data_IF_791124507831
#
_entry.id   IF_791124507831
#
_cell.length_a   1.000
_cell.length_b   1.000
_cell.length_c   1.000
_cell.angle_alpha   90.00
_cell.angle_beta   90.00
_cell.angle_gamma   90.00
#
_symmetry.space_group_name_H-M   'P 1'
#
loop_
_entity.id
_entity.type
_entity.pdbx_description
1 polymer ?
#
# COMPACT_ATOMS: atom_id res chain seq x y z
N UNK A 1 17.70 -5.68 17.79
CA UNK A 1 16.97 -6.63 17.96
C UNK A 1 15.88 -6.18 17.18
N UNK A 2 14.74 -6.99 16.07
CA UNK A 2 13.87 -6.81 15.50
C UNK A 2 12.42 -6.52 16.22
N UNK A 3 12.65 -7.35 17.88
CA UNK A 3 11.71 -7.42 18.93
C UNK A 3 10.56 -5.91 19.07
N UNK A 4 11.33 -5.15 18.97
CA UNK A 4 10.60 -3.81 20.14
C UNK A 4 9.89 -3.10 18.58
N UNK A 5 9.81 -3.44 17.34
CA UNK A 5 9.12 -2.43 16.60
C UNK A 5 7.93 -3.25 16.84
N UNK A 6 7.33 -4.33 17.18
CA UNK A 6 6.69 -5.42 16.95
C UNK A 6 5.88 -5.46 18.33
N UNK A 7 6.48 -4.92 19.53
CA UNK A 7 5.73 -4.68 21.09
C UNK A 7 5.34 -3.79 21.01
N UNK A 8 4.00 -3.96 21.72
CA UNK A 8 2.84 -2.79 21.99
C UNK A 8 3.32 -1.78 23.15
N UNK A 9 3.41 -0.48 22.20
CA UNK A 9 3.18 0.69 23.49
C UNK A 9 2.59 1.49 23.61
N UNK A 10 2.38 2.43 24.77
CA UNK A 10 1.97 3.66 24.85
C UNK A 10 2.60 4.92 24.28
N UNK A 11 2.09 5.42 23.93
CA UNK A 11 2.57 6.97 23.38
C UNK A 11 1.45 7.97 23.26
N UNK A 12 1.97 9.55 23.31
CA UNK A 12 1.04 10.35 22.54
C UNK A 12 1.42 11.03 21.81
N UNK A 13 1.35 11.78 20.49
CA UNK A 13 2.05 12.89 19.78
C UNK A 13 0.91 13.93 19.48
N UNK A 14 1.25 14.80 20.03
CA UNK A 14 1.04 15.80 19.62
C UNK A 14 1.19 16.95 18.08
N UNK A 15 0.38 17.98 17.68
CA UNK A 15 1.16 18.51 16.33
C UNK A 15 2.20 18.19 15.50
N UNK A 16 2.13 16.91 14.91
CA UNK A 16 2.79 16.06 14.27
C UNK A 16 2.39 15.75 12.43
N UNK A 17 3.85 15.51 12.28
CA UNK A 17 3.34 15.07 10.54
C UNK A 17 3.51 13.39 10.39
N UNK A 18 3.22 13.19 9.30
CA UNK A 18 3.50 11.89 9.14
C UNK A 18 5.00 11.51 8.76
N UNK A 19 5.85 12.34 8.34
CA UNK A 19 7.26 12.46 8.46
C UNK A 19 7.70 12.41 9.57
N UNK A 20 7.14 13.25 10.14
CA UNK A 20 8.11 13.37 11.81
C UNK A 20 8.06 11.97 12.47
N UNK A 21 6.32 11.42 12.34
CA UNK A 21 6.06 10.26 13.35
C UNK A 21 7.20 9.21 12.83
N UNK A 22 7.24 9.00 11.15
CA UNK A 22 8.36 7.97 10.84
C UNK A 22 9.17 8.53 11.49
N UNK A 23 10.15 9.78 11.44
CA UNK A 23 11.23 9.47 11.49
C UNK A 23 11.56 9.41 13.13
N UNK A 24 10.52 9.46 13.92
CA UNK A 24 10.75 9.35 15.44
C UNK A 24 10.84 8.16 16.00
N UNK A 25 9.95 6.99 14.82
CA UNK A 25 9.44 6.02 15.16
C UNK A 25 11.25 4.96 14.91
N UNK A 26 11.39 5.95 13.78
CA UNK A 26 12.89 4.67 12.83
C UNK A 26 14.06 5.14 13.38
N UNK A 27 14.10 6.63 14.17
CA UNK A 27 15.40 6.89 14.80
C UNK A 27 15.55 6.03 16.06
N UNK A 28 14.19 5.74 16.81
CA UNK A 28 14.10 4.57 17.88
C UNK A 28 14.25 3.26 17.87
N UNK A 29 14.42 2.82 17.03
CA UNK A 29 14.41 1.40 16.15
C UNK A 29 15.84 1.44 15.37
N UNK A 30 16.47 2.42 15.13
CA UNK A 30 17.71 2.41 14.08
C UNK A 30 17.53 2.11 12.59
N UNK A 31 16.19 2.10 11.95
CA UNK A 31 15.68 2.38 10.96
C UNK A 31 16.35 4.06 10.04
N UNK A 32 16.44 3.73 8.91
CA UNK A 32 15.83 5.16 7.83
C UNK A 32 15.13 5.39 7.40
N UNK A 33 13.96 6.50 7.66
CA UNK A 33 12.75 6.37 7.74
C UNK A 33 12.66 6.87 5.80
N UNK A 34 11.84 6.60 4.78
CA UNK A 34 11.18 6.78 3.64
C UNK A 34 9.88 7.13 3.35
N UNK A 35 10.00 8.08 3.10
CA UNK A 35 8.09 8.67 2.71
C UNK A 35 7.99 9.61 1.37
N UNK A 36 7.18 8.85 1.26
CA UNK A 36 7.03 9.28 -0.18
C UNK A 36 5.73 10.85 -0.22
N UNK A 37 6.62 11.68 -1.36
CA UNK A 37 6.54 13.10 -0.58
C UNK A 37 4.91 13.66 -0.53
N UNK A 38 4.17 13.04 -1.64
CA UNK A 38 2.46 13.44 -1.61
C UNK A 38 1.90 12.75 0.13
N UNK A 39 2.57 12.15 0.92
CA UNK A 39 2.06 11.51 1.90
C UNK A 39 2.82 12.40 3.22
N UNK A 40 3.85 13.02 2.59
CA UNK A 40 4.97 13.57 3.65
C UNK A 40 4.47 14.58 4.61
N UNK A 41 3.77 15.56 4.35
CA UNK A 41 3.11 16.88 4.94
C UNK A 41 1.54 16.67 5.16
N UNK A 42 1.08 15.05 5.47
CA UNK A 42 -0.37 15.04 6.54
C UNK A 42 0.18 15.50 7.55
N UNK A 43 -1.03 15.99 7.96
CA UNK A 43 -0.57 16.89 9.61
C UNK A 43 -1.85 15.79 10.68
N UNK A 44 -1.19 15.59 11.77
CA UNK A 44 -2.77 15.21 12.80
C UNK A 44 -2.19 16.13 13.75
N UNK A 45 -3.57 16.66 14.81
CA UNK A 45 -3.57 17.73 15.88
C UNK A 45 -3.05 16.35 16.69
N UNK A 46 -3.79 15.29 16.66
CA UNK A 46 -3.47 14.57 17.85
C UNK A 46 -3.50 13.16 17.30
N UNK A 47 -2.45 12.69 18.05
CA UNK A 47 -2.36 10.86 17.60
C UNK A 47 -2.31 10.12 18.39
N UNK A 48 -3.13 9.21 19.64
CA UNK A 48 -2.93 7.98 20.77
C UNK A 48 -2.17 6.92 20.09
N UNK A 49 -0.73 6.26 20.75
CA UNK A 49 -0.56 5.24 20.16
C UNK A 49 -1.06 4.19 21.95
N UNK A 50 -2.30 3.42 21.60
CA UNK A 50 -2.59 2.81 23.33
C UNK A 50 -2.67 1.15 23.00
N UNK A 51 -1.58 0.83 23.77
CA UNK A 51 -1.46 -0.93 23.66
C UNK A 51 -1.22 -1.24 22.10
N UNK A 52 -0.75 -0.32 20.96
CA UNK A 52 -0.29 -0.80 19.67
C UNK A 52 0.92 -0.28 19.37
N UNK A 53 1.44 -1.51 19.10
CA UNK A 53 2.62 -1.26 18.23
C UNK A 53 3.17 -0.20 17.45
N UNK A 54 4.28 -0.36 17.04
CA UNK A 54 5.18 0.94 16.64
C UNK A 54 4.67 0.85 14.88
N UNK A 55 4.63 -0.73 14.77
CA UNK A 55 4.42 -0.71 13.11
C UNK A 55 3.30 -0.59 12.84
N UNK A 56 2.20 -1.29 13.86
CA UNK A 56 0.54 -1.22 14.06
C UNK A 56 -0.04 0.11 13.37
N UNK A 57 0.54 1.42 14.41
CA UNK A 57 0.54 2.62 13.85
C UNK A 57 0.68 3.15 12.90
N UNK A 58 2.12 2.87 12.24
CA UNK A 58 2.38 3.97 10.66
C UNK A 58 1.81 2.30 9.72
N UNK A 59 1.34 1.63 9.98
CA UNK A 59 0.22 1.04 8.91
C UNK A 59 -0.68 1.12 8.73
N UNK A 60 -1.32 1.41 10.09
CA UNK A 60 -2.94 1.95 10.26
C UNK A 60 -2.40 3.27 9.64
N UNK A 61 -1.88 4.31 9.90
CA UNK A 61 -1.69 5.84 9.45
C UNK A 61 -1.35 5.82 8.04
N UNK A 62 -0.67 4.67 7.47
CA UNK A 62 -0.30 4.64 5.98
C UNK A 62 -1.97 4.20 5.66
N UNK A 63 -2.74 3.07 5.78
CA UNK A 63 -3.35 2.60 5.22
C UNK A 63 -5.09 3.44 4.84
N UNK A 64 -5.09 4.91 6.39
CA UNK A 64 -6.02 5.81 6.14
C UNK A 64 -5.64 6.90 4.62
N UNK A 65 -4.71 6.62 4.45
CA UNK A 65 -4.09 7.63 3.10
C UNK A 65 -3.87 6.52 2.39
N UNK A 66 -4.42 5.49 1.85
CA UNK A 66 -4.33 4.36 0.99
C UNK A 66 -2.77 3.98 0.07
N UNK A 67 -1.87 4.03 1.77
CA UNK A 67 -0.57 3.49 1.27
C UNK A 67 -0.02 2.40 2.10
N UNK A 68 1.17 2.16 1.82
CA UNK A 68 1.66 0.67 2.61
C UNK A 68 2.92 1.15 3.14
N UNK A 69 2.91 0.79 4.34
CA UNK A 69 3.86 0.48 5.33
C UNK A 69 4.63 -0.26 5.33
N UNK A 70 6.31 -0.53 5.22
CA UNK A 70 7.36 -1.99 5.10
C UNK A 70 8.50 -1.53 5.67
N UNK A 71 8.93 -2.85 6.51
CA UNK A 71 9.98 -2.43 7.07
C UNK A 71 11.12 -3.14 5.61
N UNK A 72 11.92 -2.78 5.08
CA UNK A 72 12.85 -3.21 3.96
C UNK A 72 14.12 -2.87 4.71
N UNK A 73 14.84 -3.66 4.62
CA UNK A 73 15.98 -4.20 4.86
C UNK A 73 16.61 -3.33 6.28
N UNK A 74 17.30 -1.98 6.58
CA UNK A 74 17.16 -0.75 7.15
C UNK A 74 17.04 0.25 7.27
N UNK A 75 15.68 -0.16 6.38
CA UNK A 75 14.91 1.34 5.97
C UNK A 75 13.21 1.24 6.73
N UNK A 76 12.56 2.25 7.29
CA UNK A 76 11.44 1.61 7.53
C UNK A 76 10.41 2.84 6.35
N UNK A 77 9.93 2.10 5.66
CA UNK A 77 9.29 3.04 4.20
C UNK A 77 7.81 3.28 4.29
N UNK A 78 7.30 4.45 4.03
CA UNK A 78 5.66 4.46 3.94
C UNK A 78 5.53 4.99 2.30
N UNK A 79 4.71 4.08 1.34
CA UNK A 79 4.50 4.55 0.25
C UNK A 79 3.18 4.60 -0.37
N UNK A 80 2.75 5.00 -1.41
CA UNK A 80 1.27 5.17 -1.93
C UNK A 80 1.20 3.84 -2.62
N UNK A 81 0.28 3.18 -2.87
CA UNK A 81 0.10 1.75 -3.12
C UNK A 81 -0.19 1.91 -4.49
N UNK A 82 0.78 0.72 -5.48
CA UNK A 82 0.47 0.73 -6.39
C UNK A 82 1.22 1.94 -7.51
N UNK A 83 2.07 3.05 -6.82
CA UNK A 83 2.86 3.68 -7.70
C UNK A 83 3.60 3.11 -8.48
N UNK A 84 4.49 2.14 -8.49
CA UNK A 84 5.96 0.84 -8.82
C UNK A 84 6.93 2.04 -9.14
N UNK A 85 6.85 2.81 -7.98
CA UNK A 85 8.11 3.88 -7.70
C UNK A 85 9.33 3.62 -6.45
N UNK A 86 10.44 3.58 -7.06
CA UNK A 86 11.54 3.75 -6.21
C UNK A 86 11.93 4.91 -5.56
N UNK A 87 11.84 5.27 -4.11
CA UNK A 87 12.50 6.43 -3.70
C UNK A 87 14.23 6.14 -3.29
N UNK A 88 15.00 6.98 -3.74
CA UNK A 88 15.91 6.89 -3.71
C UNK A 88 16.25 7.68 -2.10
N UNK A 89 16.80 7.72 -1.23
CA UNK A 89 16.91 7.79 -0.28
C UNK A 89 18.26 9.04 -0.14
N UNK A 90 19.15 8.81 -0.88
CA UNK A 90 20.31 9.77 -0.93
C UNK A 90 19.51 11.54 -1.84
N UNK A 91 18.91 11.17 -2.89
CA UNK A 91 18.43 12.50 -3.31
C UNK A 91 16.57 12.44 -3.33
N UNK A 92 15.78 11.69 -2.41
CA UNK A 92 14.55 11.95 -2.41
C UNK A 92 14.02 12.26 -3.51
N UNK A 93 14.35 11.88 -4.68
CA UNK A 93 14.15 11.34 -5.89
C UNK A 93 12.94 10.32 -6.23
N UNK A 94 12.10 10.20 -6.96
CA UNK A 94 10.98 8.97 -7.28
C UNK A 94 11.53 8.64 -8.53
N UNK A 95 12.11 7.14 -8.85
CA UNK A 95 12.60 6.38 -9.80
C UNK A 95 11.80 5.45 -10.41
N UNK A 96 11.19 5.92 -11.51
CA UNK A 96 10.73 4.76 -11.92
C UNK A 96 11.33 3.21 -11.77
N UNK A 97 10.05 2.05 -11.48
CA UNK A 97 11.22 0.91 -11.30
C UNK A 97 11.37 0.44 -12.88
N UNK A 98 12.52 -0.56 -13.13
CA UNK A 98 12.56 -0.84 -14.42
C UNK A 98 11.55 -2.41 -14.58
N UNK A 99 11.31 -2.63 -16.12
CA UNK A 99 10.01 -3.02 -16.08
C UNK A 99 10.20 -4.75 -16.20
N UNK A 100 9.93 -5.66 -15.93
CA UNK A 100 10.65 -6.82 -15.84
C UNK A 100 10.16 -7.76 -16.88
N UNK A 101 10.42 -8.28 -18.13
CA UNK A 101 10.07 -9.02 -19.12
C UNK A 101 9.27 -10.63 -18.62
N UNK A 102 8.15 -11.16 -18.79
CA UNK A 102 8.10 -12.40 -18.28
C UNK A 102 7.64 -12.94 -19.67
N UNK A 103 8.31 -14.17 -20.67
CA UNK A 103 7.97 -14.47 -21.68
C UNK A 103 7.49 -16.27 -21.29
N UNK A 104 5.73 -16.27 -21.21
CA UNK A 104 5.35 -17.62 -20.71
C UNK A 104 5.64 -18.62 -21.42
N UNK A 105 6.01 -18.45 -22.72
CA UNK A 105 6.50 -19.68 -23.79
C UNK A 105 7.73 -20.27 -23.53
N UNK A 106 8.34 -19.23 -23.51
CA UNK A 106 9.69 -19.64 -23.40
C UNK A 106 10.75 -20.14 -22.04
N UNK A 107 9.90 -19.53 -21.13
CA UNK A 107 10.48 -19.66 -19.92
C UNK A 107 9.68 -20.69 -18.93
N UNK A 108 8.71 -21.71 -19.46
CA UNK A 108 8.11 -22.65 -19.37
C UNK A 108 7.47 -22.42 -18.02
N UNK A 109 6.46 -20.85 -18.12
CA UNK A 109 5.98 -20.52 -16.41
C UNK A 109 4.45 -20.34 -16.54
N UNK A 110 4.11 -21.02 -15.59
CA UNK A 110 2.91 -21.23 -14.77
C UNK A 110 1.92 -20.04 -15.16
N UNK A 111 0.94 -19.76 -15.43
CA UNK A 111 0.25 -18.14 -14.94
C UNK A 111 -1.35 -18.42 -14.76
N UNK A 112 -1.69 -18.38 -13.55
CA UNK A 112 -3.07 -18.33 -13.47
C UNK A 112 -3.71 -17.25 -13.35
N UNK A 113 -4.67 -16.74 -13.63
CA UNK A 113 -5.29 -15.25 -13.74
C UNK A 113 -6.68 -15.79 -13.06
N UNK A 114 -6.84 -15.21 -12.12
CA UNK A 114 -8.11 -15.16 -10.99
C UNK A 114 -8.55 -13.20 -11.29
N UNK A 115 -10.18 -13.27 -11.49
CA UNK A 115 -10.36 -12.00 -11.78
C UNK A 115 -11.40 -12.17 -9.95
N UNK A 116 -10.24 -11.01 -9.16
CA UNK A 116 -10.58 -10.65 -7.73
C UNK A 116 -11.56 -9.34 -7.57
N UNK A 117 -12.67 -9.75 -6.60
CA UNK A 117 -13.65 -8.34 -6.66
C UNK A 117 -14.24 -8.32 -8.14
N UNK A 118 -15.67 -8.51 -7.66
CA UNK A 118 -16.80 -7.95 -8.39
C UNK A 118 -16.81 -6.95 -7.93
N UNK A 119 -16.50 -5.47 -8.83
CA UNK A 119 -16.32 -4.26 -7.80
C UNK A 119 -18.02 -3.50 -8.37
N UNK A 120 -18.79 -4.68 -6.97
CA UNK A 120 -20.34 -4.25 -6.88
C UNK A 120 -20.63 -2.72 -6.68
N UNK A 121 -19.59 -2.29 -5.69
CA UNK A 121 -19.72 -0.86 -5.48
C UNK A 121 -19.95 0.48 -6.44
N UNK A 122 -21.02 1.38 -6.77
CA UNK A 122 -20.46 2.53 -7.97
C UNK A 122 -20.31 3.74 -6.53
N UNK A 123 -20.34 4.12 -5.71
CA UNK A 123 -19.94 4.96 -4.80
C UNK A 123 -19.34 4.36 -3.04
N UNK A 124 -18.55 5.34 -2.79
CA UNK A 124 -17.61 4.76 -1.47
C UNK A 124 -18.39 5.90 -0.67
N UNK A 125 -19.18 6.28 0.66
CA UNK A 125 -19.59 6.98 1.16
C UNK A 125 -18.86 6.90 3.02
N UNK A 126 -18.53 8.13 3.76
CA UNK A 126 -18.09 8.09 4.86
C UNK A 126 -18.74 9.41 5.95
N UNK A 127 -18.64 9.57 7.10
CA UNK A 127 -19.29 10.40 7.46
C UNK A 127 -18.07 10.86 8.41
N UNK A 128 -18.72 12.30 8.36
CA UNK A 128 -17.51 13.17 9.68
C UNK A 128 -18.47 14.32 10.89
N UNK A 129 -17.56 14.44 11.66
CA UNK A 129 -18.52 15.33 12.46
C UNK A 129 -17.09 16.36 13.45
N UNK A 130 -17.33 17.29 13.14
CA UNK A 130 -16.65 18.25 13.94
C UNK A 130 -16.58 18.30 15.40
N UNK A 131 -15.66 19.00 15.97
CA UNK A 131 -15.79 18.90 17.41
C UNK A 131 -16.82 20.17 17.95
N UNK A 132 -17.31 20.53 17.67
CA UNK A 132 -18.24 21.54 17.46
C UNK A 132 -19.19 21.81 16.99
N UNK A 133 -19.55 20.63 16.38
CA UNK A 133 -20.93 20.39 15.40
C UNK A 133 -21.35 19.19 15.61
N UNK A 134 -22.84 19.44 16.19
CA UNK A 134 -24.30 18.45 16.02
C UNK A 134 -24.06 18.03 15.06
N UNK A 135 -23.96 18.05 13.75
CA UNK A 135 -24.52 17.21 12.72
C UNK A 135 -23.65 16.27 12.26
N UNK A 136 -23.96 15.26 11.49
CA UNK A 136 -22.73 14.45 10.39
C UNK A 136 -22.75 14.94 9.72
N UNK A 137 -21.94 15.49 8.81
CA UNK A 137 -21.94 15.88 7.51
C UNK A 137 -20.97 14.35 6.84
N UNK A 138 -21.51 14.28 5.25
CA UNK A 138 -20.89 13.03 4.68
C UNK A 138 -20.43 13.44 3.83
N UNK A 139 -19.28 12.42 3.10
CA UNK A 139 -18.33 12.93 1.94
C UNK A 139 -18.47 11.64 1.03
N UNK A 140 -18.42 11.89 0.05
CA UNK A 140 -18.74 10.46 -1.05
C UNK A 140 -17.85 10.67 -2.12
N UNK A 141 -17.39 9.01 -2.68
CA UNK A 141 -16.29 9.52 -3.92
C UNK A 141 -16.94 8.09 -4.90
N UNK A 142 -17.15 8.68 -6.28
CA UNK A 142 -17.65 7.72 -7.51
C UNK A 142 -19.42 8.02 -7.59
N UNK A 143 -20.09 7.47 -8.11
CA UNK A 143 -21.45 7.38 -8.46
C UNK A 143 -21.65 6.39 -8.82
N UNK A 144 -23.14 6.29 -8.58
CA UNK A 144 -23.81 5.01 -9.14
C UNK A 144 -24.33 3.87 -7.20
N UNK A 145 -25.09 3.13 -7.80
CA UNK A 145 -25.55 2.18 -6.54
C UNK A 145 -24.71 1.11 -7.30
N UNK A 146 -24.88 -0.01 -5.95
CA UNK A 146 -24.64 0.21 -4.25
C UNK A 146 -23.36 1.09 -4.06
N UNK A 147 -24.04 1.89 -2.74
CA UNK A 147 -23.05 2.62 -2.66
C UNK A 147 -22.37 1.76 -1.03
N UNK A 148 -20.70 1.74 -1.10
CA UNK A 148 -20.07 1.23 0.22
C UNK A 148 -20.20 2.36 1.44
N UNK A 149 -21.11 2.08 2.50
CA UNK A 149 -20.71 3.07 3.61
C UNK A 149 -19.69 2.63 4.63
N UNK A 150 -19.31 3.67 4.85
CA UNK A 150 -17.93 3.26 6.27
C UNK A 150 -18.40 3.07 7.45
N UNK A 151 -18.28 2.18 8.16
CA UNK A 151 -19.03 2.44 9.65
C UNK A 151 -18.33 3.43 10.43
N UNK A 152 -16.63 3.95 10.08
CA UNK A 152 -16.02 5.07 11.05
C UNK A 152 -16.73 6.49 10.88
N UNK A 153 -16.44 7.56 11.71
CA UNK A 153 -16.88 8.82 11.88
C UNK A 153 -15.22 9.40 12.27
N UNK A 154 -15.08 10.35 11.45
CA UNK A 154 -14.31 11.12 11.05
C UNK A 154 -14.31 12.48 11.89
N UNK A 155 -12.93 12.77 12.60
CA UNK A 155 -13.28 13.95 13.52
C UNK A 155 -13.33 15.39 12.59
N UNK A 156 -12.63 15.21 10.84
CA UNK A 156 -12.38 16.34 10.39
C UNK A 156 -12.51 15.69 8.64
N UNK A 157 -13.24 17.05 8.15
CA UNK A 157 -13.15 16.63 6.52
C UNK A 157 -12.26 16.38 5.81
N UNK A 158 -11.02 16.81 5.91
CA UNK A 158 -10.08 16.22 5.22
C UNK A 158 -9.36 14.51 5.44
N UNK A 159 -9.64 14.47 6.43
CA UNK A 159 -9.51 12.93 6.86
C UNK A 159 -10.29 12.04 6.64
N UNK A 160 -11.69 11.88 6.28
CA UNK A 160 -12.91 11.57 5.89
C UNK A 160 -13.11 11.84 4.20
N UNK A 161 -12.35 12.41 2.89
CA UNK A 161 -11.90 12.58 2.02
C UNK A 161 -10.80 11.68 1.74
N UNK A 162 -9.88 12.03 2.49
CA UNK A 162 -8.43 11.07 2.53
C UNK A 162 -9.33 9.23 2.72
N UNK A 163 -9.53 9.10 3.28
CA UNK A 163 -9.77 7.78 3.76
C UNK A 163 -11.30 7.11 2.73
N UNK A 164 -12.32 8.15 2.51
CA UNK A 164 -13.23 7.63 1.06
C UNK A 164 -12.20 7.46 -0.01
N UNK A 165 -11.24 8.16 -0.52
CA UNK A 165 -10.14 7.96 -1.79
C UNK A 165 -9.68 6.91 -1.60
N UNK A 166 -9.15 6.57 -0.53
CA UNK A 166 -8.65 5.60 -0.42
C UNK A 166 -9.12 3.94 -0.07
N UNK A 167 -10.20 4.19 0.35
CA UNK A 167 -11.03 2.57 0.00
C UNK A 167 -11.73 2.74 -1.20
N UNK A 168 -11.94 3.83 -1.55
CA UNK A 168 -12.74 3.79 -3.27
C UNK A 168 -11.45 3.26 -3.81
N UNK A 169 -9.90 3.70 -3.89
CA UNK A 169 -8.82 3.21 -4.81
C UNK A 169 -8.64 1.72 -4.71
N UNK A 170 -8.87 1.51 -3.28
CA UNK A 170 -8.58 -0.05 -2.83
C UNK A 170 -10.08 -1.00 -3.30
N UNK A 171 -11.13 -0.54 -3.73
CA UNK A 171 -11.91 -1.47 -4.37
C UNK A 171 -11.92 -1.54 -5.98
N UNK A 172 -11.60 0.12 -6.27
CA UNK A 172 -11.07 -0.03 -7.63
C UNK A 172 -9.97 -0.79 -8.04
N UNK A 173 -9.18 -1.14 -7.12
CA UNK A 173 -8.23 -2.61 -7.10
C UNK A 173 -8.62 -4.10 -7.69
N UNK A 174 -10.06 -4.07 -7.29
CA UNK A 174 -10.20 -5.27 -7.74
C UNK A 174 -10.42 -5.30 -8.65
N UNK A 175 -9.72 -6.31 -9.55
CA UNK A 175 -9.56 -6.51 -11.11
C UNK A 175 -8.74 -8.19 -11.34
N UNK A 176 -8.68 -7.91 -12.19
CA UNK A 176 -7.65 -9.04 -12.98
C UNK A 176 -6.22 -9.33 -12.03
N UNK A 177 -5.94 -10.41 -11.40
CA UNK A 177 -4.97 -11.08 -10.27
C UNK A 177 -4.36 -12.17 -10.97
N UNK A 178 -2.91 -12.44 -11.33
CA UNK A 178 -2.03 -13.37 -12.02
C UNK A 178 -1.28 -13.95 -11.12
N UNK A 179 -1.04 -14.83 -11.12
CA UNK A 179 -0.41 -16.02 -10.06
C UNK A 179 0.50 -16.50 -10.79
N UNK A 180 1.95 -16.25 -11.16
CA UNK A 180 2.84 -16.45 -12.04
C UNK A 180 4.31 -17.49 -11.19
N UNK A 181 4.01 -18.33 -11.87
CA UNK A 181 5.37 -19.13 -11.09
C UNK A 181 6.50 -19.68 -12.23
N UNK A 182 7.50 -19.47 -11.52
CA UNK A 182 8.79 -19.36 -12.71
C UNK A 182 9.93 -20.27 -11.72
N UNK A 183 10.88 -20.07 -12.97
CA UNK A 183 12.36 -20.56 -12.29
C UNK A 183 12.92 -19.08 -11.05
N UNK A 184 13.94 -19.45 -9.93
CA UNK A 184 14.26 -18.55 -9.21
C UNK A 184 14.71 -17.42 -10.21
N UNK A 185 14.10 -16.47 -9.21
CA UNK A 185 14.96 -14.95 -10.14
C UNK A 185 13.98 -13.80 -8.74
N UNK A 186 15.73 -13.54 -8.11
CA UNK A 186 15.78 -12.20 -6.96
C UNK A 186 15.34 -11.19 -7.42
N UNK A 187 15.18 -10.72 -8.53
CA UNK A 187 14.86 -9.85 -9.62
C UNK A 187 13.69 -9.41 -9.23
N UNK A 188 12.69 -10.44 -9.38
CA UNK A 188 11.29 -10.10 -8.90
C UNK A 188 10.84 -9.72 -7.97
N UNK A 189 10.84 -8.59 -7.34
CA UNK A 189 10.79 -8.31 -5.83
C UNK A 189 8.75 -7.26 -6.07
N UNK A 190 8.47 -7.35 -4.59
CA UNK A 190 7.12 -6.72 -4.93
C UNK A 190 7.46 -5.17 -5.41
N UNK A 191 6.10 -4.43 -5.79
CA UNK A 191 5.99 -2.96 -6.36
C UNK A 191 6.55 -3.29 -7.85
N UNK A 192 7.75 -3.91 -8.02
CA UNK A 192 8.14 -4.33 -9.43
C UNK A 192 6.67 -4.26 -10.53
N UNK A 193 7.21 -3.26 -11.87
CA UNK A 193 6.16 -4.11 -12.75
C UNK A 193 6.82 -5.21 -13.86
N UNK A 194 5.98 -5.83 -13.95
CA UNK A 194 6.13 -7.28 -15.15
C UNK A 194 5.86 -6.98 -16.27
N UNK A 195 5.96 -7.16 -17.52
CA UNK A 195 5.44 -7.27 -18.77
C UNK A 195 5.34 -8.42 -19.18
N UNK A 196 4.71 -8.91 -19.07
CA UNK A 196 3.75 -10.60 -19.61
C UNK A 196 3.44 -10.50 -21.09
N UNK A 197 4.39 -11.59 -21.92
CA UNK A 197 4.15 -11.39 -23.66
C UNK A 197 3.93 -12.98 -23.58
N UNK A 198 3.63 -12.93 -24.61
CA UNK A 198 3.46 -14.50 -25.07
C UNK A 198 2.37 -15.59 -24.15
N UNK A 199 1.51 -14.90 -23.91
CA UNK A 199 0.00 -15.68 -22.88
C UNK A 199 -0.83 -15.16 -23.20
N UNK A 200 -2.28 -16.34 -23.36
CA UNK A 200 -3.43 -15.40 -23.39
C UNK A 200 -3.64 -14.08 -22.33
N UNK A 201 -2.95 -13.64 -21.57
CA UNK A 201 -3.37 -12.91 -20.42
C UNK A 201 -2.01 -11.58 -20.65
N UNK A 202 -1.44 -11.63 -21.52
CA UNK A 202 -0.46 -10.54 -21.84
C UNK A 202 -1.01 -9.28 -21.15
N UNK A 203 0.67 -8.40 -20.82
CA UNK A 203 -0.08 -7.30 -20.17
C UNK A 203 1.17 -6.62 -19.34
N UNK A 204 1.09 -5.31 -18.81
CA UNK A 204 1.77 -4.68 -17.96
C UNK A 204 1.03 -4.89 -16.77
N UNK A 205 1.90 -5.53 -15.49
CA UNK A 205 1.31 -5.93 -14.28
C UNK A 205 2.21 -5.37 -13.12
N UNK A 206 1.73 -4.95 -11.92
CA UNK A 206 2.61 -4.83 -11.14
C UNK A 206 2.64 -5.78 -9.75
N UNK A 207 3.44 -6.57 -10.04
CA UNK A 207 4.07 -7.77 -8.41
C UNK A 207 3.42 -7.15 -7.12
N UNK A 208 2.33 -7.64 -6.62
CA UNK A 208 1.76 -7.55 -4.90
C UNK A 208 2.99 -7.88 -4.22
N UNK A 209 3.29 -9.44 -4.43
CA UNK A 209 3.86 -10.08 -3.74
C UNK A 209 4.54 -10.70 -4.59
N UNK A 210 6.06 -11.38 -3.88
CA UNK A 210 7.27 -12.04 -4.82
C UNK A 210 7.28 -12.82 -3.32
N UNK A 211 7.38 -14.90 -3.95
CA UNK A 211 7.60 -15.04 -2.79
C UNK A 211 8.85 -16.39 -3.20
N UNK A 212 10.17 -16.28 -2.68
CA UNK A 212 11.36 -17.07 -3.43
C UNK A 212 11.77 -18.22 -2.27
N UNK A 213 11.28 -19.53 -3.08
CA UNK A 213 11.66 -20.70 -2.41
C UNK A 213 12.73 -21.38 -2.88
N UNK A 214 13.83 -21.17 -1.48
CA UNK A 214 15.14 -22.21 -1.96
C UNK A 214 15.28 -23.87 -1.79
N UNK A 215 14.53 -24.43 -2.82
CA UNK A 215 14.58 -25.73 -2.65
C UNK A 215 15.87 -26.32 -3.08
N UNK A 216 16.48 -27.94 -2.31
CA UNK A 216 17.31 -28.24 -2.28
C UNK A 216 17.78 -28.90 -3.97
N UNK A 217 16.72 -29.28 -4.63
CA UNK A 217 16.73 -29.60 -6.31
C UNK A 217 16.43 -28.69 -7.61
N UNK A 218 15.52 -27.68 -6.79
CA UNK A 218 14.71 -26.44 -7.81
C UNK A 218 14.18 -25.83 -6.90
N UNK A 219 14.66 -24.38 -7.29
CA UNK A 219 14.12 -23.44 -6.52
C UNK A 219 13.23 -22.78 -7.03
N UNK A 220 11.81 -22.11 -6.92
CA UNK A 220 11.26 -21.57 -7.18
C UNK A 220 10.61 -20.15 -7.07
N UNK A 221 9.98 -19.07 -7.64
CA UNK A 221 9.54 -17.44 -7.86
C UNK A 221 8.55 -17.67 -7.95
N UNK A 222 7.43 -17.63 -6.80
CA UNK A 222 5.76 -17.15 -7.38
C UNK A 222 5.18 -15.56 -6.95
N UNK A 223 4.89 -15.27 -7.74
CA UNK A 223 4.38 -14.05 -8.04
C UNK A 223 3.15 -13.58 -8.20
N UNK A 224 2.75 -12.90 -7.21
CA UNK A 224 1.40 -12.77 -7.45
C UNK A 224 1.37 -11.39 -8.29
N UNK A 225 0.41 -11.08 -9.29
CA UNK A 225 0.76 -9.82 -9.83
C UNK A 225 -0.88 -9.25 -10.31
N UNK A 226 -1.22 -8.25 -9.84
CA UNK A 226 -2.41 -6.94 -10.26
C UNK A 226 -2.06 -5.84 -11.57
N UNK A 227 -3.71 -5.63 -12.00
CA UNK A 227 -3.41 -4.35 -13.03
C UNK A 227 -2.37 -3.21 -12.41
N UNK A 228 -1.77 -2.42 -12.90
CA UNK A 228 -1.28 -1.41 -12.56
C UNK A 228 -2.19 0.01 -12.36
N UNK A 229 -2.07 0.56 -11.25
CA UNK A 229 -3.76 1.51 -11.12
C UNK A 229 -2.84 2.96 -11.90
N UNK A 230 -3.54 2.83 -12.81
CA UNK A 230 -3.35 3.85 -13.28
C UNK A 230 -4.16 5.35 -12.81
N UNK A 231 -3.84 5.83 -12.35
CA UNK A 231 -4.32 7.94 -11.91
C UNK A 231 -4.59 8.27 -12.88
N UNK A 232 -6.05 8.33 -13.13
CA UNK A 232 -6.40 9.30 -14.35
C UNK A 232 -5.96 10.85 -13.96
#
# INVERSE_FOLDING_TARGET
MMGGLKAPRNASYDNITLSDLLTTIADRHGYQPVIANELASKYYVHVDQRSQSDIDLLTTKARELGAICKPTGKRLCILSEGASKSINTKEKTEKPLPVLPINAKAEGTYVNARTVGKNEYGAVKAYWQGADDSSKDSVSVGGGEPVYEMSDIYADHQQAVDAVGAKWAHLKRGGKELNIERELDVAYAAERTVNLFNHRHAGKYVIKSATHVLGGKVSTTTLTCTLPTTKK
#
